data_IF_067754037493
#
_entry.id   IF_067754037493
#
_cell.length_a   1.000
_cell.length_b   1.000
_cell.length_c   1.000
_cell.angle_alpha   90.00
_cell.angle_beta   90.00
_cell.angle_gamma   90.00
#
_symmetry.space_group_name_H-M   'P 1'
#
loop_
_entity.id
_entity.type
_entity.pdbx_description
1 polymer ?
#
# COMPACT_ATOMS: atom_id res chain seq x y z
N UNK A 1 -20.60 -28.57 32.45
CA UNK A 1 -19.99 -27.57 31.83
C UNK A 1 -18.46 -27.56 31.18
N UNK A 2 -18.49 -28.34 30.05
CA UNK A 2 -16.95 -28.65 29.24
C UNK A 2 -16.81 -27.37 28.67
N UNK A 3 -15.53 -26.85 29.67
CA UNK A 3 -14.73 -25.70 28.95
C UNK A 3 -14.52 -25.96 27.69
N UNK A 4 -15.12 -25.49 26.33
CA UNK A 4 -14.19 -25.68 25.17
C UNK A 4 -12.99 -24.47 24.94
N UNK A 5 -11.94 -25.11 25.33
CA UNK A 5 -10.80 -23.82 25.30
C UNK A 5 -10.87 -24.04 23.46
N UNK A 6 -11.30 -22.88 22.90
CA UNK A 6 -11.31 -22.46 21.75
C UNK A 6 -9.71 -22.17 20.71
N UNK A 7 -8.92 -21.84 22.27
CA UNK A 7 -7.44 -21.63 21.70
C UNK A 7 -6.46 -23.03 21.66
N UNK A 8 -6.87 -24.31 21.93
CA UNK A 8 -6.51 -25.42 22.67
C UNK A 8 -6.11 -26.37 21.00
N UNK A 9 -5.13 -27.34 21.07
CA UNK A 9 -5.13 -28.24 19.70
C UNK A 9 -6.71 -28.92 19.65
N UNK A 10 -7.03 -29.40 20.57
CA UNK A 10 -8.27 -30.00 20.42
C UNK A 10 -9.49 -29.20 19.78
N UNK A 11 -9.48 -27.97 19.80
CA UNK A 11 -10.43 -27.51 19.03
C UNK A 11 -9.99 -26.78 17.21
N UNK A 12 -8.94 -26.87 16.96
CA UNK A 12 -8.22 -26.70 15.75
C UNK A 12 -8.16 -27.75 15.60
N UNK A 13 -8.05 -29.15 16.00
CA UNK A 13 -8.42 -30.19 15.60
C UNK A 13 -9.93 -31.03 14.66
N UNK A 14 -10.52 -30.54 15.84
CA UNK A 14 -12.04 -30.53 15.51
C UNK A 14 -12.53 -29.67 14.36
N UNK A 15 -11.83 -28.48 13.99
CA UNK A 15 -12.37 -27.13 12.84
C UNK A 15 -11.84 -27.99 11.93
N UNK A 16 -10.27 -28.45 11.38
CA UNK A 16 -9.73 -29.05 10.24
C UNK A 16 -9.98 -30.71 10.14
N UNK A 17 -10.71 -31.29 10.96
CA UNK A 17 -11.36 -33.01 10.27
C UNK A 17 -11.48 -33.10 9.42
N UNK A 18 -11.25 -34.02 8.72
CA UNK A 18 -11.42 -34.58 7.23
C UNK A 18 -11.12 -32.89 6.01
N UNK A 19 -10.38 -32.15 6.44
CA UNK A 19 -9.69 -31.35 5.49
C UNK A 19 -8.42 -31.21 5.30
N UNK A 20 -7.78 -30.97 3.90
CA UNK A 20 -6.50 -30.69 3.85
C UNK A 20 -5.57 -29.68 5.08
N UNK A 21 -4.75 -30.70 6.12
CA UNK A 21 -4.18 -30.28 7.14
C UNK A 21 -2.64 -29.64 6.74
N UNK A 22 -2.29 -29.76 5.49
CA UNK A 22 -1.30 -29.21 5.25
C UNK A 22 -1.03 -28.20 4.21
N UNK A 23 -2.23 -27.43 4.53
CA UNK A 23 -2.31 -25.77 3.61
C UNK A 23 -2.49 -24.54 4.76
N UNK A 24 -1.09 -23.88 4.46
CA UNK A 24 -1.04 -22.56 5.38
C UNK A 24 -1.33 -22.27 6.46
N UNK A 25 -2.78 -22.30 6.93
CA UNK A 25 -3.23 -21.70 7.92
C UNK A 25 -3.29 -22.91 9.46
N UNK A 26 -3.07 -24.37 9.34
CA UNK A 26 -3.15 -25.08 10.21
C UNK A 26 -1.51 -24.80 11.05
N UNK A 27 -0.48 -25.15 9.84
CA UNK A 27 0.79 -24.70 10.31
C UNK A 27 1.38 -23.47 11.14
N UNK A 28 0.54 -22.55 10.25
CA UNK A 28 0.67 -20.79 11.38
C UNK A 28 0.45 -20.91 12.76
N UNK A 29 -0.48 -21.78 12.58
CA UNK A 29 -1.23 -21.47 14.32
C UNK A 29 -0.54 -22.17 15.40
N UNK A 30 0.56 -23.32 14.78
CA UNK A 30 0.93 -23.77 15.50
C UNK A 30 2.44 -23.23 15.91
N UNK A 31 2.96 -22.73 14.82
CA UNK A 31 4.45 -21.95 15.07
C UNK A 31 4.26 -20.63 15.67
N UNK A 32 3.14 -19.48 15.76
CA UNK A 32 3.15 -18.33 16.25
C UNK A 32 3.35 -18.53 17.52
N UNK A 33 3.13 -19.56 18.88
CA UNK A 33 2.84 -19.60 19.79
C UNK A 33 4.74 -19.55 20.33
N UNK A 34 5.42 -20.53 19.50
CA UNK A 34 6.79 -20.45 19.85
C UNK A 34 7.61 -18.94 19.62
N UNK A 35 7.27 -18.94 18.28
CA UNK A 35 7.95 -17.34 17.86
C UNK A 35 7.55 -15.93 18.70
N UNK A 36 6.71 -15.76 19.37
CA UNK A 36 5.92 -14.67 19.67
C UNK A 36 6.66 -14.93 21.46
N UNK A 37 6.46 -16.23 22.05
CA UNK A 37 7.27 -16.41 23.51
C UNK A 37 8.56 -15.89 23.21
N UNK A 38 9.61 -16.61 22.31
CA UNK A 38 10.64 -16.62 21.76
C UNK A 38 10.99 -15.16 21.62
N UNK A 39 10.47 -14.15 20.82
CA UNK A 39 10.61 -12.94 20.77
C UNK A 39 10.36 -11.84 21.80
N UNK A 40 9.00 -12.22 22.93
CA UNK A 40 9.51 -11.60 24.26
C UNK A 40 10.55 -12.17 24.87
N UNK A 41 10.94 -13.27 24.85
CA UNK A 41 12.42 -13.26 25.82
C UNK A 41 13.55 -12.26 24.95
N UNK A 42 13.81 -12.54 23.74
CA UNK A 42 14.95 -11.55 23.28
C UNK A 42 14.68 -10.07 23.51
N UNK A 43 13.30 -9.54 23.56
CA UNK A 43 12.74 -8.47 23.70
C UNK A 43 13.57 -7.92 24.96
N UNK A 44 13.04 -8.80 26.19
CA UNK A 44 13.66 -8.61 27.53
C UNK A 44 15.13 -9.07 27.82
N UNK A 45 15.95 -9.12 26.86
CA UNK A 45 17.29 -9.76 26.97
C UNK A 45 18.19 -8.12 26.53
N UNK A 46 17.40 -7.61 25.16
CA UNK A 46 17.93 -6.37 24.81
C UNK A 46 17.56 -5.29 25.77
N UNK A 47 16.61 -5.12 26.66
CA UNK A 47 16.48 -4.15 27.48
C UNK A 47 17.16 -4.43 28.67
N UNK A 48 17.25 -5.33 29.67
CA UNK A 48 18.13 -5.72 30.49
C UNK A 48 19.51 -5.63 30.14
N UNK A 49 19.90 -5.74 28.77
CA UNK A 49 21.33 -5.79 28.30
C UNK A 49 21.64 -3.99 28.30
N UNK A 50 20.56 -3.17 27.54
CA UNK A 50 20.66 -2.02 27.64
C UNK A 50 20.78 -1.45 29.13
N UNK A 51 19.85 -1.92 30.05
CA UNK A 51 19.96 -0.80 31.01
C UNK A 51 21.52 -1.94 32.28
N UNK A 52 21.67 -2.54 31.78
CA UNK A 52 23.09 -3.10 32.40
C UNK A 52 24.22 -2.76 32.10
N UNK A 53 24.58 -2.30 30.59
CA UNK A 53 25.58 -1.88 30.03
C UNK A 53 25.38 -0.06 30.68
N UNK A 54 24.20 0.66 31.04
CA UNK A 54 24.00 1.52 31.27
C UNK A 54 24.51 2.38 32.79
N UNK A 55 24.24 0.78 33.55
CA UNK A 55 24.17 0.50 35.49
C UNK A 55 26.08 0.68 35.60
N UNK A 56 26.39 -0.62 34.50
CA UNK A 56 28.44 -0.82 34.40
C UNK A 56 28.71 0.29 33.99
N UNK A 57 28.43 1.12 32.99
CA UNK A 57 29.12 2.76 33.09
C UNK A 57 28.87 3.81 34.11
N UNK A 58 27.73 3.91 34.58
CA UNK A 58 27.59 4.76 35.49
C UNK A 58 28.56 4.07 36.92
N UNK A 59 28.45 2.72 37.03
CA UNK A 59 29.70 2.29 38.28
C UNK A 59 31.23 2.55 37.97
N UNK A 60 31.74 2.43 36.44
CA UNK A 60 33.17 2.98 36.08
C UNK A 60 33.28 4.10 36.23
N UNK A 61 32.15 5.11 35.53
CA UNK A 61 32.33 7.24 35.81
C UNK A 61 32.14 7.39 36.81
N UNK A 62 33.10 7.14 38.04
CA UNK A 62 33.57 8.30 38.88
C UNK A 62 33.10 9.58 38.84
N UNK A 63 32.54 9.94 37.82
CA UNK A 63 32.12 11.37 37.91
C UNK A 63 31.01 11.50 37.23
N UNK A 64 29.76 11.98 37.62
CA UNK A 64 28.30 12.44 37.59
C UNK A 64 28.79 13.47 36.24
N UNK A 65 28.29 12.91 34.87
CA UNK A 65 28.08 14.52 33.76
C UNK A 65 26.91 15.11 34.18
N UNK A 66 26.64 16.52 34.19
CA UNK A 66 25.87 17.11 34.26
C UNK A 66 24.84 16.81 33.08
N UNK A 67 23.77 17.11 33.35
CA UNK A 67 22.23 17.04 32.62
C UNK A 67 22.54 18.18 31.88
N UNK A 68 22.90 18.83 31.15
CA UNK A 68 22.34 19.56 30.20
C UNK A 68 20.92 19.86 29.58
N UNK A 69 20.38 20.08 30.56
CA UNK A 69 18.45 20.98 30.06
C UNK A 69 19.18 21.83 29.74
N UNK A 70 18.52 21.50 27.73
CA UNK A 70 18.51 22.32 26.86
C UNK A 70 17.43 23.05 27.15
N UNK A 71 17.49 24.67 27.51
CA UNK A 71 16.08 25.17 28.32
C UNK A 71 16.06 26.34 26.93
N UNK A 72 14.67 24.97 26.40
CA UNK A 72 13.92 25.89 25.37
C UNK A 72 14.02 27.57 25.36
N UNK A 73 14.68 27.69 24.14
CA UNK A 73 14.71 28.99 23.83
C UNK A 73 13.12 28.96 22.92
N UNK A 74 11.86 29.73 23.74
CA UNK A 74 11.14 29.38 22.99
C UNK A 74 10.99 30.30 22.05
N UNK A 75 10.25 30.49 21.02
CA UNK A 75 10.84 31.54 20.05
C UNK A 75 9.75 32.49 20.57
N UNK A 76 10.81 33.89 20.59
CA UNK A 76 10.32 35.26 21.32
C UNK A 76 9.01 35.64 20.00
N UNK A 77 7.64 35.68 20.83
CA UNK A 77 6.56 36.35 19.97
C UNK A 77 6.49 37.61 19.84
N UNK A 78 6.80 37.99 18.27
CA UNK A 78 6.79 39.71 18.53
C UNK A 78 5.59 39.70 18.54
N UNK A 79 4.86 40.47 19.76
CA UNK A 79 3.08 41.22 19.08
C UNK A 79 3.26 41.81 18.22
N UNK A 80 2.28 41.36 16.97
CA UNK A 80 2.32 42.41 15.88
C UNK A 80 0.79 43.19 16.45
N UNK A 81 0.93 44.43 16.66
CA UNK A 81 -0.01 45.36 17.28
C UNK A 81 -0.62 45.43 15.73
N UNK A 82 -2.01 44.86 15.94
CA UNK A 82 -2.74 45.20 14.71
C UNK A 82 -3.45 46.61 15.24
N UNK A 83 -2.72 47.87 14.49
CA UNK A 83 -3.66 49.07 14.35
C UNK A 83 -4.88 48.96 13.44
N UNK A 84 -5.70 49.22 13.37
CA UNK A 84 -6.88 49.04 12.31
C UNK A 84 -6.71 49.77 11.08
N UNK A 85 -6.19 49.34 10.03
CA UNK A 85 -6.06 49.84 8.76
C UNK A 85 -7.41 50.31 8.49
N UNK A 86 -7.42 51.67 8.29
CA UNK A 86 -8.77 52.35 7.37
C UNK A 86 -8.59 51.54 6.00
N UNK A 87 -9.71 51.51 5.77
CA UNK A 87 -9.83 50.88 4.43
C UNK A 87 -9.93 52.65 3.11
N UNK A 88 -8.98 52.96 2.95
CA UNK A 88 -8.58 54.03 1.96
C UNK A 88 -9.24 53.35 0.31
N UNK A 89 -9.90 53.45 -0.27
CA UNK A 89 -10.78 53.34 -1.21
C UNK A 89 -9.91 53.44 -2.39
N UNK A 90 -9.95 52.38 -3.55
CA UNK A 90 -8.85 52.86 -4.11
C UNK A 90 -9.33 53.47 -5.06
N UNK A 91 -8.26 54.15 -5.29
CA UNK A 91 -8.28 55.49 -6.37
C UNK A 91 -7.29 54.31 -7.49
N UNK A 92 -8.78 54.58 -8.54
CA UNK A 92 -7.96 54.10 -9.58
C UNK A 92 -6.84 54.90 -10.38
N UNK A 93 -5.57 54.85 -10.95
CA UNK A 93 -4.84 54.83 -11.80
C UNK A 93 -4.64 53.96 -12.91
N UNK A 94 -5.06 53.90 -14.21
CA UNK A 94 -4.60 53.15 -15.87
C UNK A 94 -3.22 53.56 -15.83
N UNK A 95 -2.58 52.04 -15.73
CA UNK A 95 -1.50 52.59 -16.53
C UNK A 95 -1.02 51.11 -17.07
N UNK A 96 -0.67 51.51 -18.73
CA UNK A 96 -0.95 50.56 -20.44
C UNK A 96 0.07 49.07 -20.08
N UNK A 97 -0.71 47.90 -20.88
CA UNK A 97 0.11 46.77 -20.47
C UNK A 97 1.80 46.89 -21.55
N UNK A 98 2.54 46.78 -20.88
CA UNK A 98 4.01 46.58 -21.52
C UNK A 98 3.94 45.05 -21.66
N UNK A 99 4.00 44.44 -22.98
CA UNK A 99 4.17 43.29 -22.98
C UNK A 99 5.79 42.80 -22.89
N UNK A 100 6.25 41.59 -22.45
CA UNK A 100 7.04 40.84 -22.42
C UNK A 100 7.22 39.57 -24.00
N UNK A 101 8.38 40.29 -24.66
CA UNK A 101 8.82 39.84 -26.16
C UNK A 101 9.31 38.23 -25.67
N UNK A 102 8.61 37.23 -26.72
CA UNK A 102 9.32 36.03 -26.87
C UNK A 102 10.58 36.03 -27.47
N UNK A 103 11.55 35.36 -26.44
CA UNK A 103 12.79 35.01 -27.36
C UNK A 103 12.74 33.40 -27.57
N UNK A 104 12.67 32.90 -28.37
CA UNK A 104 12.21 31.37 -28.69
C UNK A 104 13.76 31.09 -29.92
N UNK A 105 14.49 30.54 -29.28
CA UNK A 105 15.87 30.15 -29.57
C UNK A 105 15.97 28.71 -29.28
N UNK A 106 15.76 28.18 -30.63
CA UNK A 106 16.52 26.57 -30.64
C UNK A 106 17.95 26.75 -31.35
N UNK A 107 18.81 25.85 -30.72
CA UNK A 107 20.01 25.18 -31.58
C UNK A 107 19.41 24.25 -32.64
N UNK A 108 20.19 24.62 -33.70
CA UNK A 108 20.08 23.34 -35.16
C UNK A 108 21.03 22.53 -34.87
N UNK A 109 20.53 21.23 -35.46
CA UNK A 109 21.54 20.23 -35.94
C UNK A 109 22.67 20.11 -35.92
N UNK A 110 23.30 18.78 -35.53
CA UNK A 110 24.27 18.03 -36.41
C UNK A 110 24.32 16.37 -35.57
N UNK A 111 24.61 15.81 -36.49
CA UNK A 111 25.19 14.45 -36.48
C UNK A 111 25.75 13.98 -35.61
N UNK A 112 26.17 12.52 -34.75
CA UNK A 112 26.98 11.36 -34.47
C UNK A 112 26.45 10.17 -34.23
N UNK A 113 26.55 9.24 -35.27
CA UNK A 113 26.16 7.90 -34.82
C UNK A 113 27.72 7.49 -34.16
N UNK A 114 27.97 6.82 -33.22
CA UNK A 114 28.28 5.31 -33.85
C UNK A 114 27.53 4.28 -32.79
N UNK A 115 27.39 2.84 -33.18
CA UNK A 115 26.90 2.12 -32.29
C UNK A 115 28.32 1.37 -32.34
N UNK A 116 28.30 0.49 -31.13
CA UNK A 116 28.95 -0.49 -30.70
C UNK A 116 28.74 -1.75 -29.99
N UNK A 117 28.57 -2.46 -30.30
CA UNK A 117 28.17 -3.92 -30.34
C UNK A 117 28.40 -4.94 -28.97
N UNK A 118 27.80 -5.82 -28.08
CA UNK A 118 28.20 -7.29 -28.10
C UNK A 118 26.86 -7.43 -26.95
N UNK A 119 26.45 -8.81 -26.55
CA UNK A 119 26.48 -9.81 -27.80
C UNK A 119 25.11 -10.63 -27.30
N UNK A 120 24.92 -11.31 -28.96
CA UNK A 120 24.20 -13.06 -28.70
C UNK A 120 24.75 -13.93 -27.47
N UNK A 121 23.61 -14.80 -27.06
CA UNK A 121 23.98 -15.91 -26.46
C UNK A 121 23.83 -15.95 -24.95
N UNK A 122 22.83 -16.52 -24.38
CA UNK A 122 22.35 -18.32 -24.67
C UNK A 122 21.04 -18.65 -23.45
N UNK A 123 20.04 -18.74 -23.96
CA UNK A 123 19.28 -19.55 -23.43
C UNK A 123 19.35 -20.99 -22.67
N UNK A 124 19.04 -21.37 -21.27
CA UNK A 124 19.55 -22.47 -20.79
C UNK A 124 18.42 -23.69 -21.31
N UNK A 125 18.02 -24.63 -21.88
CA UNK A 125 16.91 -25.28 -21.96
C UNK A 125 15.97 -25.96 -21.18
N UNK A 126 14.54 -26.01 -21.46
CA UNK A 126 13.61 -26.57 -21.28
C UNK A 126 14.11 -27.88 -20.44
N UNK A 127 13.72 -28.69 -19.66
CA UNK A 127 14.57 -30.61 -19.42
C UNK A 127 12.46 -31.15 -19.51
N UNK A 128 12.42 -31.52 -20.89
CA UNK A 128 11.58 -32.59 -20.88
C UNK A 128 12.27 -33.98 -20.52
N UNK A 129 11.49 -34.63 -19.76
CA UNK A 129 11.97 -35.86 -19.57
C UNK A 129 10.61 -36.42 -18.47
N UNK A 130 9.93 -37.14 -19.12
CA UNK A 130 9.37 -38.39 -18.06
C UNK A 130 10.17 -39.16 -17.48
N UNK A 131 9.12 -39.76 -16.66
CA UNK A 131 9.66 -41.14 -16.64
C UNK A 131 8.12 -41.73 -15.92
N UNK A 132 7.81 -42.97 -16.94
CA UNK A 132 6.93 -44.07 -16.94
C UNK A 132 6.79 -44.93 -15.62
N UNK A 133 5.65 -44.68 -14.95
CA UNK A 133 5.05 -45.92 -14.09
C UNK A 133 4.05 -46.55 -14.81
N UNK A 134 3.80 -47.71 -14.69
CA UNK A 134 2.62 -48.36 -15.22
C UNK A 134 1.86 -49.16 -13.77
N UNK A 135 0.46 -48.72 -14.38
CA UNK A 135 -0.44 -49.36 -13.05
C UNK A 135 -1.81 -49.27 -13.83
N UNK A 136 -2.08 -50.72 -14.42
CA UNK A 136 -3.48 -51.54 -14.85
C UNK A 136 -4.34 -51.33 -14.18
N UNK A 137 -5.79 -50.79 -14.94
CA UNK A 137 -6.94 -51.57 -14.09
C UNK A 137 -8.55 -50.32 -14.60
N UNK A 138 -8.66 -51.50 -15.26
CA UNK A 138 -10.29 -52.05 -15.74
C UNK A 138 -11.07 -50.30 -16.51
N UNK A 139 -11.83 -51.14 -17.47
CA UNK A 139 -12.84 -50.64 -18.76
C UNK A 139 -13.78 -50.89 -18.52
N UNK A 140 -14.58 -49.72 -18.61
CA UNK A 140 -15.94 -49.93 -18.97
C UNK A 140 -16.37 -48.76 -20.29
N UNK A 141 -17.35 -48.93 -20.98
CA UNK A 141 -17.76 -47.90 -22.16
C UNK A 141 -18.41 -46.48 -22.30
N UNK A 142 -17.88 -45.52 -22.99
CA UNK A 142 -18.85 -44.49 -24.07
C UNK A 142 -19.94 -44.29 -23.98
N UNK A 143 -20.86 -43.09 -23.70
CA UNK A 143 -21.51 -42.15 -24.31
C UNK A 143 -21.10 -40.19 -24.09
N UNK A 144 -21.17 -40.24 -25.37
CA UNK A 144 -21.77 -38.92 -25.50
C UNK A 144 -20.35 -37.47 -25.64
N UNK A 145 -20.34 -36.55 -26.68
CA UNK A 145 -19.63 -35.45 -26.11
C UNK A 145 -20.78 -34.55 -25.72
N UNK A 146 -20.70 -33.75 -24.09
CA UNK A 146 -21.31 -33.01 -23.92
C UNK A 146 -20.97 -32.16 -24.01
N UNK A 147 -20.42 -31.26 -24.97
CA UNK A 147 -20.56 -29.65 -25.00
C UNK A 147 -20.75 -28.79 -24.00
N UNK A 148 -19.76 -28.53 -23.33
CA UNK A 148 -19.72 -27.55 -22.65
C UNK A 148 -19.58 -26.08 -22.91
N UNK A 149 -20.12 -25.40 -22.73
CA UNK A 149 -19.99 -23.59 -22.90
C UNK A 149 -18.56 -23.22 -22.53
N UNK A 150 -18.07 -22.34 -23.29
CA UNK A 150 -16.46 -21.90 -22.96
C UNK A 150 -16.95 -20.84 -21.47
N UNK A 151 -16.81 -21.21 -20.14
CA UNK A 151 -17.01 -20.10 -19.61
C UNK A 151 -15.95 -18.70 -20.10
N UNK A 152 -16.71 -17.51 -19.69
CA UNK A 152 -15.38 -15.89 -20.12
C UNK A 152 -14.80 -16.15 -19.52
N UNK A 153 -13.25 -16.09 -20.06
CA UNK A 153 -12.37 -15.80 -19.95
C UNK A 153 -11.95 -14.57 -19.00
N UNK A 154 -12.43 -14.60 -17.92
CA UNK A 154 -11.80 -13.40 -17.08
C UNK A 154 -10.16 -13.26 -17.32
N UNK A 155 -10.27 -11.92 -17.62
CA UNK A 155 -8.60 -11.70 -17.80
C UNK A 155 -7.98 -11.61 -16.77
N UNK A 156 -6.59 -11.87 -16.61
CA UNK A 156 -5.70 -12.10 -15.27
C UNK A 156 -5.40 -10.80 -14.48
N UNK A 157 -5.95 -10.72 -13.44
CA UNK A 157 -5.58 -9.83 -12.74
C UNK A 157 -4.10 -9.63 -12.23
N UNK A 158 -3.20 -8.36 -12.46
CA UNK A 158 -1.71 -8.77 -11.99
C UNK A 158 -1.70 -7.94 -10.57
N UNK A 159 -0.88 -8.44 -9.21
CA UNK A 159 -0.56 -8.12 -8.31
C UNK A 159 0.45 -7.08 -8.69
N UNK A 160 0.56 -6.05 -7.27
CA UNK A 160 1.12 -5.10 -7.60
C UNK A 160 2.94 -5.96 -7.95
N UNK A 161 2.97 -6.63 -6.58
CA UNK A 161 4.54 -7.20 -6.42
C UNK A 161 5.56 -7.60 -7.84
N UNK A 162 4.53 -7.50 -8.77
CA UNK A 162 5.04 -8.42 -10.08
C UNK A 162 5.10 -7.58 -11.16
N UNK A 163 4.96 -5.88 -10.92
CA UNK A 163 4.85 -4.83 -11.42
C UNK A 163 6.12 -3.83 -11.49
N UNK A 164 6.67 -3.73 -13.15
CA UNK A 164 7.48 -2.87 -13.17
C UNK A 164 7.36 -1.38 -12.88
N UNK A 165 6.07 -0.67 -13.13
CA UNK A 165 5.73 0.21 -12.94
C UNK A 165 4.09 0.24 -12.10
N UNK A 166 4.21 0.49 -10.82
CA UNK A 166 3.02 0.69 -10.73
C UNK A 166 2.17 2.08 -11.02
N UNK A 167 0.47 1.73 -10.74
CA UNK A 167 -0.29 2.43 -11.04
C UNK A 167 0.02 3.73 -10.03
N UNK A 168 -0.65 5.03 -11.05
CA UNK A 168 0.08 6.45 -10.45
C UNK A 168 -1.49 7.29 -10.67
N UNK A 169 -1.79 8.20 -9.44
CA UNK A 169 -2.61 9.21 -9.63
C UNK A 169 -2.11 10.38 -10.31
N UNK A 170 -3.24 10.72 -11.25
CA UNK A 170 -2.23 12.23 -11.92
C UNK A 170 -2.09 13.43 -11.33
N UNK A 171 -0.94 13.49 -10.91
CA UNK A 171 -0.33 14.60 -9.67
C UNK A 171 0.10 13.62 -7.99
N UNK A 172 0.39 12.50 -8.38
CA UNK A 172 0.80 11.81 -7.08
C UNK A 172 -0.27 11.08 -6.18
N UNK A 173 0.20 10.62 -4.92
CA UNK A 173 -0.44 10.40 -4.24
C UNK A 173 -1.46 10.99 -3.39
N UNK A 174 -0.64 12.47 -3.05
CA UNK A 174 -1.60 13.52 -2.31
C UNK A 174 -2.61 14.23 -3.15
N UNK A 175 -2.38 14.24 -4.00
CA UNK A 175 -3.27 15.15 -4.95
C UNK A 175 -5.14 14.02 -4.74
N UNK A 176 -4.78 12.74 -4.93
CA UNK A 176 -5.59 11.78 -4.45
C UNK A 176 -5.84 11.88 -3.30
N UNK A 177 -5.43 12.02 -2.03
CA UNK A 177 -5.75 12.02 -0.64
C UNK A 177 -6.50 13.11 -0.56
N UNK A 178 -5.64 14.44 -0.98
CA UNK A 178 -6.77 15.72 -0.78
C UNK A 178 -8.16 15.87 -1.69
N UNK A 179 -8.28 14.82 -2.95
CA UNK A 179 -9.34 14.68 -3.61
C UNK A 179 -10.52 14.17 -2.49
N UNK A 180 -10.05 12.96 -1.78
CA UNK A 180 -10.95 12.21 -1.30
C UNK A 180 -11.29 12.69 0.15
N UNK A 181 -10.32 13.35 0.79
CA UNK A 181 -10.46 14.30 2.09
C UNK A 181 -11.16 15.50 1.83
N UNK A 182 -11.12 16.41 0.58
CA UNK A 182 -12.14 16.94 -0.04
C UNK A 182 -14.05 16.82 -0.11
N UNK A 183 -13.98 15.74 -0.99
CA UNK A 183 -14.93 15.15 -1.02
C UNK A 183 -15.89 13.88 0.02
N UNK A 184 -15.27 13.31 1.00
CA UNK A 184 -15.94 13.00 2.23
C UNK A 184 -16.49 13.62 2.81
N UNK A 185 -17.74 12.86 2.81
CA UNK A 185 -18.90 14.08 4.21
C UNK A 185 -18.57 13.51 5.41
N UNK A 186 -18.06 14.73 5.99
CA UNK A 186 -17.73 14.86 7.86
C UNK A 186 -18.69 13.57 8.53
N UNK A 187 -17.89 12.66 9.13
CA UNK A 187 -18.98 12.15 10.34
C UNK A 187 -18.89 12.43 11.66
N UNK A 188 -19.87 12.95 12.28
CA UNK A 188 -20.46 13.62 13.66
C UNK A 188 -19.81 12.67 14.69
N UNK A 189 -18.29 12.55 15.08
CA UNK A 189 -18.08 11.57 16.45
C UNK A 189 -17.84 12.76 17.40
N UNK A 190 -18.21 12.46 18.38
CA UNK A 190 -17.66 13.39 20.40
C UNK A 190 -16.54 12.99 20.00
N UNK A 191 -15.75 12.12 19.45
CA UNK A 191 -14.05 12.48 19.79
C UNK A 191 -13.56 12.55 18.76
N UNK A 192 -12.59 13.24 18.84
CA UNK A 192 -11.06 13.65 17.92
C UNK A 192 -10.48 12.27 17.29
N UNK A 193 -11.29 11.18 17.11
CA UNK A 193 -10.81 9.75 16.24
C UNK A 193 -10.62 10.03 15.03
N UNK A 194 -9.63 9.40 14.71
CA UNK A 194 -9.11 9.09 12.90
C UNK A 194 -9.17 8.12 13.15
N UNK A 195 -10.44 8.10 11.96
CA UNK A 195 -10.88 6.70 11.38
C UNK A 195 -10.21 6.96 10.18
N UNK A 196 -9.99 4.74 9.79
CA UNK A 196 -8.96 4.75 8.76
C UNK A 196 -10.02 3.42 8.65
N UNK A 197 -10.14 3.66 7.25
CA UNK A 197 -10.98 2.61 6.00
C UNK A 197 -9.78 1.85 5.38
N UNK A 198 -10.07 0.91 4.85
CA UNK A 198 -8.91 0.49 4.13
C UNK A 198 -9.72 -0.23 2.64
N UNK A 199 -9.69 0.59 1.42
CA UNK A 199 -9.96 0.50 0.15
C UNK A 199 -9.20 -0.74 -0.63
N UNK A 200 -9.72 -1.33 -1.52
CA UNK A 200 -8.88 -1.96 -2.76
C UNK A 200 -9.60 -1.82 -4.20
N UNK A 201 -9.35 -1.28 -5.42
CA UNK A 201 -10.05 -1.43 -6.47
C UNK A 201 -8.83 -1.76 -7.67
N UNK A 202 -9.30 -2.37 -8.55
CA UNK A 202 -8.78 -2.35 -10.07
C UNK A 202 -8.66 -1.72 -10.84
N UNK A 203 -7.65 -1.10 -11.37
CA UNK A 203 -7.00 0.11 -12.60
C UNK A 203 -6.70 -1.13 -13.31
N UNK A 204 -7.84 -0.52 -14.12
CA UNK A 204 -8.04 -1.09 -15.75
C UNK A 204 -6.35 -0.66 -16.80
N UNK A 205 -6.22 -1.28 -17.82
CA UNK A 205 -5.03 -0.98 -18.50
C UNK A 205 -5.32 0.30 -19.50
N UNK A 206 -6.92 1.00 -19.36
CA UNK A 206 -6.98 2.46 -19.84
C UNK A 206 -7.19 3.40 -18.30
N UNK A 207 -6.48 2.90 -17.20
CA UNK A 207 -6.28 3.78 -16.29
C UNK A 207 -7.24 4.28 -15.43
N UNK A 208 -8.64 3.34 -16.16
CA UNK A 208 -9.90 3.10 -14.90
C UNK A 208 -9.99 2.92 -13.92
N UNK A 209 -10.98 3.42 -13.31
CA UNK A 209 -10.80 2.33 -11.79
C UNK A 209 -12.11 1.42 -11.75
N UNK A 210 -12.00 0.43 -11.38
CA UNK A 210 -13.22 -0.38 -11.02
C UNK A 210 -13.14 -1.47 -10.38
N UNK A 211 -13.94 -2.73 -9.80
CA UNK A 211 -13.67 -3.50 -9.09
C UNK A 211 -13.83 -2.95 -7.30
N UNK A 212 -14.27 -1.54 -6.98
CA UNK A 212 -13.85 -0.92 -5.37
C UNK A 212 -14.38 -1.69 -4.39
N UNK A 213 -13.76 -2.05 -3.32
CA UNK A 213 -14.09 -2.92 -2.15
C UNK A 213 -13.77 -2.25 -1.31
N UNK A 214 -14.87 -2.61 -0.41
CA UNK A 214 -13.97 -2.22 1.41
C UNK A 214 -13.22 -3.34 1.76
N UNK A 215 -12.11 -3.68 2.27
CA UNK A 215 -11.62 -4.33 2.72
C UNK A 215 -11.54 -4.23 4.30
N UNK A 216 -11.75 -3.36 4.80
CA UNK A 216 -11.96 -2.78 6.41
C UNK A 216 -12.66 -1.70 6.83
N UNK A 217 -13.86 -1.57 7.43
CA UNK A 217 -14.11 -1.03 7.60
C UNK A 217 -14.84 -0.48 9.19
N UNK A 218 -14.13 0.71 9.78
CA UNK A 218 -14.24 1.37 10.76
C UNK A 218 -15.50 1.67 11.42
N UNK A 219 -16.76 1.25 10.53
CA UNK A 219 -17.77 1.62 10.99
C UNK A 219 -18.33 3.09 9.96
N UNK A 220 -19.73 3.47 10.76
CA UNK A 220 -20.26 5.34 11.00
C UNK A 220 -20.58 5.53 9.82
N UNK A 221 -20.78 4.67 8.29
CA UNK A 221 -21.16 4.79 6.78
C UNK A 221 -19.67 5.43 6.17
N UNK A 222 -18.04 4.87 7.16
CA UNK A 222 -16.89 5.73 6.69
C UNK A 222 -16.89 4.47 4.91
N UNK A 223 -16.92 3.56 5.00
CA UNK A 223 -16.29 2.76 3.81
C UNK A 223 -17.98 3.15 2.88
N UNK A 224 -19.19 3.57 3.38
CA UNK A 224 -19.84 3.68 1.78
C UNK A 224 -19.43 4.68 1.37
N UNK A 225 -19.48 5.43 2.34
CA UNK A 225 -18.83 6.99 1.86
C UNK A 225 -17.52 7.17 0.81
N UNK A 226 -16.90 6.60 1.50
CA UNK A 226 -15.41 6.08 0.55
C UNK A 226 -15.57 5.41 -0.96
N UNK A 227 -16.49 4.57 -0.93
CA UNK A 227 -17.13 3.68 -2.40
C UNK A 227 -17.34 4.90 -3.30
N UNK A 228 -18.33 5.55 -2.40
CA UNK A 228 -19.25 6.65 -3.19
C UNK A 228 -17.73 8.11 -4.15
N UNK A 229 -16.78 8.46 -2.93
CA UNK A 229 -15.62 9.49 -3.59
C UNK A 229 -15.16 8.60 -4.63
N UNK A 230 -14.83 7.63 -4.44
CA UNK A 230 -14.01 6.59 -5.55
C UNK A 230 -15.18 6.94 -6.65
N UNK A 231 -16.30 6.46 -6.72
CA UNK A 231 -16.70 6.37 -8.08
C UNK A 231 -16.98 7.60 -8.57
N UNK A 232 -16.97 8.68 -7.89
CA UNK A 232 -17.10 9.78 -8.47
C UNK A 232 -15.89 10.67 -9.03
N UNK A 233 -14.65 10.04 -8.90
CA UNK A 233 -13.37 10.77 -9.33
C UNK A 233 -13.19 10.82 -11.16
N UNK A 234 -13.10 12.33 -11.27
CA UNK A 234 -13.31 12.29 -12.66
C UNK A 234 -12.25 12.05 -13.68
N UNK A 235 -10.53 11.86 -12.42
CA UNK A 235 -9.64 11.48 -13.28
C UNK A 235 -9.08 10.12 -13.88
N UNK A 236 -8.57 9.55 -14.37
CA UNK A 236 -8.33 8.46 -14.71
C UNK A 236 -6.75 8.03 -14.17
N UNK A 237 -6.26 7.34 -13.80
CA UNK A 237 -4.71 6.54 -13.20
C UNK A 237 -4.02 6.49 -14.35
N UNK A 238 -2.71 6.36 -14.28
CA UNK A 238 -1.72 5.45 -14.84
C UNK A 238 -1.95 4.47 -14.82
N UNK A 239 -1.59 3.57 -15.31
CA UNK A 239 -2.15 1.57 -15.92
C UNK A 239 -0.78 1.47 -14.78
N UNK A 240 -1.39 0.36 -14.44
CA UNK A 240 0.52 -0.53 -14.18
C UNK A 240 0.85 -1.17 -15.31
N UNK A 241 2.49 -1.39 -15.47
CA UNK A 241 3.47 -1.68 -16.76
C UNK A 241 3.91 -3.04 -15.87
N UNK A 242 3.97 -3.99 -17.04
CA UNK A 242 5.05 -4.87 -16.84
C UNK A 242 5.41 -5.25 -18.12
N UNK A 243 7.08 -5.35 -18.74
CA UNK A 243 7.87 -5.07 -19.54
C UNK A 243 6.69 -4.14 -21.06
N UNK A 244 7.01 -3.14 -20.53
CA UNK A 244 6.28 -1.59 -21.27
C UNK A 244 4.92 -1.97 -21.60
N UNK A 245 3.74 -2.99 -21.16
CA UNK A 245 2.95 -3.18 -21.58
C UNK A 245 1.72 -2.99 -20.14
N UNK A 246 0.50 -2.06 -20.68
CA UNK A 246 0.00 -1.90 -19.24
C UNK A 246 -1.29 -2.75 -18.92
N UNK A 247 -1.40 -3.26 -17.60
CA UNK A 247 -1.89 -4.14 -17.26
C UNK A 247 -2.66 -3.84 -16.02
N UNK A 248 -3.88 -4.68 -16.09
CA UNK A 248 -5.32 -4.84 -15.13
C UNK A 248 -4.43 -4.64 -13.70
N UNK A 249 -4.15 -4.14 -12.62
CA UNK A 249 -3.41 -4.09 -11.44
C UNK A 249 -4.54 -3.99 -9.95
N UNK A 250 -4.56 -5.20 -9.46
CA UNK A 250 -5.08 -4.60 -8.27
C UNK A 250 -4.12 -3.70 -7.41
N UNK A 251 -5.41 -2.42 -6.66
CA UNK A 251 -4.27 -1.58 -5.80
C UNK A 251 -4.72 -1.41 -4.38
N UNK A 252 -4.53 -1.50 -3.39
CA UNK A 252 -5.17 -1.31 -1.85
C UNK A 252 -4.89 -0.08 -1.03
N UNK A 253 -5.07 0.96 -0.93
CA UNK A 253 -4.78 1.81 -0.23
C UNK A 253 -5.63 1.49 1.45
N UNK A 254 -4.61 2.16 2.38
CA UNK A 254 -5.83 2.78 3.30
C UNK A 254 -5.93 4.61 3.24
N UNK A 255 -7.00 4.92 3.50
CA UNK A 255 -7.81 6.14 3.81
C UNK A 255 -8.06 6.38 5.41
N UNK A 256 -7.10 7.47 5.67
CA UNK A 256 -7.10 7.98 6.89
C UNK A 256 -8.15 9.47 7.18
N UNK A 257 -9.47 9.62 8.02
CA UNK A 257 -10.05 10.42 7.92
C UNK A 257 -9.71 11.29 9.20
N UNK A 258 -9.39 12.94 9.27
CA UNK A 258 -9.21 13.28 10.45
C UNK A 258 -10.49 14.05 10.54
N UNK A 259 -11.58 14.21 11.37
CA UNK A 259 -12.35 14.62 12.07
C UNK A 259 -12.30 15.81 12.23
#
# INVERSE_FOLDING_TARGET
MNGVNIFGQSWLELVFEGKNKSYGAYKLRQETCKTTLLALFYGLMIVTSVAGIIAAASLLSKNPMPIIVDKDNGPTIHTVDLQPRILQQPKTTVAAPSRPKTQSNLPPVAAHIPDPQRPVSTQPPAPEGLPESTGQGQTAPIVGPATVPAAPVVPAISLPANLDRQPEFPGGIGKFYAYIGNNFKKIELEDEASIRVFVSFVIEKDGSMTEIRVLRDPGYGAGTEAIRVLKSLPTKWKPGIIAGQPVRTAYSLPITIKL
#
